data_IF_416746476352
#
_entry.id   IF_416746476352
#
_cell.length_a   1.000
_cell.length_b   1.000
_cell.length_c   1.000
_cell.angle_alpha   90.00
_cell.angle_beta   90.00
_cell.angle_gamma   90.00
#
_symmetry.space_group_name_H-M   'P 1'
#
loop_
_entity.id
_entity.type
_entity.pdbx_description
1 polymer ?
#
# COMPACT_ATOMS: atom_id res chain seq x y z
N UNK A 1 21.73 26.69 27.26
CA UNK A 1 20.59 26.81 26.48
C UNK A 1 20.86 27.76 26.18
N UNK A 2 20.24 28.40 24.92
CA UNK A 2 20.51 29.98 24.34
C UNK A 2 19.02 30.84 24.50
N UNK A 3 18.20 30.42 26.06
CA UNK A 3 17.83 31.53 26.35
C UNK A 3 16.16 31.84 25.53
N UNK A 4 15.95 30.41 24.42
CA UNK A 4 15.15 30.30 23.72
C UNK A 4 13.68 29.38 24.44
N UNK A 5 12.38 29.84 24.30
CA UNK A 5 11.27 29.07 24.47
C UNK A 5 11.30 28.20 23.68
N UNK A 6 11.09 26.27 23.68
CA UNK A 6 11.53 25.38 23.08
C UNK A 6 9.73 24.19 23.88
N UNK A 7 9.45 24.01 23.12
CA UNK A 7 8.53 23.06 23.30
C UNK A 7 8.33 21.75 22.25
N UNK A 8 8.99 20.83 22.73
CA UNK A 8 9.39 19.41 22.53
C UNK A 8 7.94 18.51 23.05
N UNK A 9 6.75 18.33 22.06
CA UNK A 9 5.76 17.02 22.80
C UNK A 9 6.11 15.89 21.61
N UNK A 10 6.29 14.59 22.82
CA UNK A 10 6.32 13.38 22.35
C UNK A 10 5.02 12.78 21.69
N UNK A 11 5.33 12.19 20.83
CA UNK A 11 3.62 11.45 20.27
C UNK A 11 4.12 9.79 19.50
N UNK A 12 3.34 9.23 19.72
CA UNK A 12 3.26 7.91 18.99
C UNK A 12 2.50 7.82 17.73
N UNK A 13 2.57 7.32 16.27
CA UNK A 13 1.97 6.88 15.44
C UNK A 13 1.25 5.11 15.38
N UNK A 14 0.01 5.00 15.31
CA UNK A 14 -0.43 3.86 15.40
C UNK A 14 0.03 2.94 13.83
N UNK A 15 0.37 3.66 13.17
CA UNK A 15 1.40 3.06 12.22
C UNK A 15 -0.04 2.28 11.17
N UNK A 16 -1.02 2.36 11.25
CA UNK A 16 -2.06 1.76 9.82
C UNK A 16 -1.52 0.07 9.75
N UNK A 17 -1.04 0.00 8.53
CA UNK A 17 -1.13 -0.92 7.78
C UNK A 17 0.67 -1.92 8.78
N UNK A 18 1.38 -0.80 8.98
CA UNK A 18 2.94 -1.50 8.97
C UNK A 18 2.53 -1.91 10.72
N UNK A 19 1.84 -1.52 11.27
CA UNK A 19 1.05 -2.34 12.70
C UNK A 19 0.14 -3.20 12.61
N UNK A 20 -0.59 -3.30 11.40
CA UNK A 20 -1.13 -4.46 11.35
C UNK A 20 -0.64 -5.53 10.75
N UNK A 21 0.45 -5.19 9.89
CA UNK A 21 1.72 -6.65 9.79
C UNK A 21 2.30 -7.42 10.55
N UNK A 22 2.58 -6.44 11.28
CA UNK A 22 3.43 -6.64 12.67
C UNK A 22 2.68 -7.84 13.39
N UNK A 23 1.89 -7.31 14.19
CA UNK A 23 0.58 -7.88 14.76
C UNK A 23 -0.07 -9.32 14.20
N UNK A 24 -0.03 -9.21 12.61
CA UNK A 24 -0.51 -10.23 11.77
C UNK A 24 0.64 -11.44 12.07
N UNK A 25 2.07 -10.99 11.78
CA UNK A 25 2.92 -11.95 11.72
C UNK A 25 3.48 -12.58 13.31
N UNK A 26 2.97 -11.59 14.41
CA UNK A 26 2.72 -12.29 15.35
C UNK A 26 2.01 -13.30 15.81
N UNK A 27 0.98 -13.10 15.75
CA UNK A 27 0.03 -13.98 15.87
C UNK A 27 0.15 -15.58 15.15
N UNK A 28 0.37 -15.36 14.05
CA UNK A 28 0.70 -16.23 13.31
C UNK A 28 1.86 -17.22 13.42
N UNK A 29 3.30 -16.74 14.05
CA UNK A 29 4.11 -16.91 14.82
C UNK A 29 3.79 -17.69 16.01
N UNK A 30 3.17 -16.88 16.95
CA UNK A 30 3.18 -17.18 18.53
C UNK A 30 1.87 -18.31 18.53
N UNK A 31 0.44 -17.84 17.78
CA UNK A 31 -0.70 -19.03 17.54
C UNK A 31 -0.69 -19.58 16.66
N UNK A 32 -0.38 -19.92 15.57
CA UNK A 32 -0.73 -20.27 14.24
C UNK A 32 -1.99 -19.58 13.65
N UNK A 33 -2.62 -18.57 14.10
CA UNK A 33 -4.04 -18.07 13.82
C UNK A 33 -3.36 -17.07 12.67
N UNK A 34 -4.56 -16.37 12.12
CA UNK A 34 -5.00 -15.65 11.51
C UNK A 34 -5.63 -14.55 11.76
N UNK A 35 -5.42 -12.83 11.43
CA UNK A 35 -6.62 -12.11 11.86
C UNK A 35 -8.18 -12.64 11.16
N UNK A 36 -8.40 -13.27 10.02
CA UNK A 36 -9.78 -13.77 9.69
C UNK A 36 -10.29 -14.44 10.87
N UNK A 37 -9.48 -15.54 11.50
CA UNK A 37 -9.58 -17.08 12.38
C UNK A 37 -10.44 -16.05 13.46
N UNK A 38 -9.78 -15.02 14.13
CA UNK A 38 -10.13 -14.31 15.52
C UNK A 38 -11.56 -13.23 14.96
N UNK A 39 -11.62 -12.51 13.69
CA UNK A 39 -12.37 -11.71 13.28
C UNK A 39 -11.93 -10.49 13.93
N UNK A 40 -12.54 -9.11 13.32
CA UNK A 40 -12.74 -7.57 14.08
C UNK A 40 -11.99 -7.10 15.00
N UNK A 41 -12.94 -7.74 15.93
CA UNK A 41 -13.07 -6.97 17.31
C UNK A 41 -11.85 -7.36 18.51
N UNK A 42 -11.59 -8.86 18.02
CA UNK A 42 -10.93 -9.71 18.85
C UNK A 42 -9.20 -8.75 17.93
N UNK A 43 -9.22 -9.23 16.74
CA UNK A 43 -7.83 -8.65 16.56
C UNK A 43 -7.76 -7.07 16.29
N UNK A 44 -8.30 -6.51 16.63
CA UNK A 44 -8.08 -4.57 16.88
C UNK A 44 -7.79 -4.53 18.51
N UNK A 45 -8.60 -5.79 19.60
CA UNK A 45 -8.35 -5.65 21.11
C UNK A 45 -6.61 -6.24 21.18
N UNK A 46 -6.58 -7.32 20.37
CA UNK A 46 -4.89 -7.37 20.12
C UNK A 46 -3.81 -6.72 19.89
N UNK A 47 -4.57 -5.64 19.00
CA UNK A 47 -3.44 -4.56 17.93
C UNK A 47 -3.06 -3.53 19.25
N UNK A 48 -4.49 -3.45 19.99
CA UNK A 48 -4.20 -1.89 21.39
C UNK A 48 -2.84 -2.54 22.11
N UNK A 49 -3.37 -3.87 22.67
CA UNK A 49 -2.63 -4.31 23.51
C UNK A 49 -1.47 -4.50 23.16
N UNK A 50 -0.72 -4.88 21.79
CA UNK A 50 0.75 -4.84 21.07
C UNK A 50 0.84 -3.34 21.51
N UNK A 51 0.15 -1.99 21.07
CA UNK A 51 0.39 -0.84 21.53
C UNK A 51 0.78 -0.50 22.80
N UNK A 52 0.23 -1.02 23.80
CA UNK A 52 0.28 -0.55 25.41
C UNK A 52 1.70 -1.51 25.24
N UNK A 53 2.32 -2.54 24.97
CA UNK A 53 3.47 -3.66 25.47
C UNK A 53 4.06 -2.50 24.29
N UNK A 54 4.63 -2.12 23.47
CA UNK A 54 5.65 -1.55 22.91
C UNK A 54 5.46 0.23 22.87
N UNK A 55 4.38 1.10 23.07
CA UNK A 55 4.29 2.51 22.87
C UNK A 55 4.96 2.93 24.63
N UNK A 56 4.63 1.97 25.49
CA UNK A 56 5.37 2.09 27.16
C UNK A 56 7.36 2.21 26.70
N UNK A 57 7.55 0.86 26.08
CA UNK A 57 9.04 0.53 25.80
C UNK A 57 9.60 2.22 24.89
N UNK A 58 8.80 2.37 23.88
CA UNK A 58 9.94 3.43 23.01
C UNK A 58 9.62 5.03 23.95
N UNK A 59 8.79 5.09 24.88
CA UNK A 59 8.92 6.28 25.67
C UNK A 59 9.80 6.24 27.08
N UNK A 60 9.91 5.10 27.59
CA UNK A 60 10.75 4.67 28.63
C UNK A 60 12.54 4.62 27.77
N UNK A 61 12.83 4.61 26.60
CA UNK A 61 13.55 4.26 25.62
C UNK A 61 14.12 6.25 25.49
N UNK A 62 13.35 6.83 25.41
CA UNK A 62 13.36 8.30 24.60
C UNK A 62 13.66 9.08 26.48
N UNK A 63 13.04 8.66 27.25
CA UNK A 63 13.42 9.16 28.74
C UNK A 63 15.07 8.64 28.73
N UNK A 64 15.21 7.25 28.78
CA UNK A 64 16.77 6.16 29.08
C UNK A 64 17.97 7.85 28.24
N UNK A 65 17.51 7.92 27.06
CA UNK A 65 18.39 8.50 26.27
C UNK A 65 18.11 9.81 26.60
N UNK A 66 17.25 10.53 27.68
CA UNK A 66 17.61 11.87 28.67
C UNK A 66 16.81 12.80 27.36
N UNK A 67 15.86 12.50 26.66
CA UNK A 67 14.86 13.52 26.30
C UNK A 67 14.06 14.27 26.91
N UNK A 68 14.80 15.39 26.76
CA UNK A 68 13.80 16.54 27.14
C UNK A 68 12.78 17.19 26.62
N UNK A 69 11.79 16.04 26.33
CA UNK A 69 10.18 16.04 26.19
C UNK A 69 9.61 16.09 27.22
N UNK A 70 8.46 16.94 26.90
CA UNK A 70 6.74 17.89 27.27
C UNK A 70 6.19 16.19 27.47
N UNK A 71 6.72 15.66 28.68
CA UNK A 71 5.41 14.05 28.73
C UNK A 71 4.30 14.28 28.78
N UNK A 72 4.17 15.78 29.77
CA UNK A 72 2.51 15.94 29.96
C UNK A 72 1.51 16.20 29.09
N UNK A 73 2.08 16.21 27.73
CA UNK A 73 1.33 16.69 26.62
C UNK A 73 1.59 15.11 25.60
N UNK A 74 2.26 13.98 25.99
CA UNK A 74 2.24 12.91 24.99
C UNK A 74 0.64 12.76 24.29
N UNK A 75 0.94 12.64 22.89
CA UNK A 75 0.05 12.38 22.05
C UNK A 75 -0.14 11.12 20.84
N UNK A 76 -1.10 10.30 20.84
CA UNK A 76 -1.22 9.02 20.15
C UNK A 76 -1.87 9.43 19.10
N UNK A 77 -1.61 9.35 17.53
CA UNK A 77 -2.64 9.62 16.57
C UNK A 77 -3.90 9.12 16.97
N UNK A 78 -4.82 7.94 17.07
CA UNK A 78 -5.76 6.98 17.37
C UNK A 78 -6.63 8.21 18.96
N UNK A 79 -5.72 8.87 19.58
CA UNK A 79 -6.60 9.68 20.70
C UNK A 79 -7.58 10.44 20.43
N UNK A 80 -8.44 10.69 20.90
CA UNK A 80 -9.75 10.93 20.51
C UNK A 80 -9.57 12.47 20.42
N UNK A 81 -8.78 13.72 20.67
CA UNK A 81 -8.28 14.87 20.44
C UNK A 81 -8.10 15.11 18.70
N UNK A 82 -6.33 14.04 18.64
CA UNK A 82 -6.40 14.19 17.74
C UNK A 82 -7.60 13.23 16.41
N UNK A 83 -8.06 12.29 16.70
CA UNK A 83 -9.44 11.47 15.60
C UNK A 83 -10.19 12.98 15.28
N UNK A 84 -10.61 13.66 16.63
CA UNK A 84 -11.31 14.68 16.02
C UNK A 84 -10.66 16.09 14.91
N UNK A 85 -9.60 15.98 15.33
CA UNK A 85 -8.52 17.22 14.35
C UNK A 85 -8.21 16.41 12.80
N UNK A 86 -8.50 14.92 12.41
CA UNK A 86 -8.57 14.70 11.32
C UNK A 86 -10.03 14.10 11.22
N UNK A 87 -10.75 14.19 12.03
CA UNK A 87 -12.45 14.32 11.10
C UNK A 87 -12.94 15.69 10.55
N UNK A 88 -12.64 16.61 11.32
CA UNK A 88 -12.67 18.05 10.95
C UNK A 88 -11.67 18.44 9.76
N UNK A 89 -10.55 17.89 9.44
CA UNK A 89 -9.80 17.85 8.53
C UNK A 89 -10.73 17.25 7.06
N UNK A 90 -10.64 16.39 7.33
CA UNK A 90 -11.40 15.48 6.33
C UNK A 90 -12.75 16.27 5.91
N UNK A 91 -13.97 16.79 6.53
CA UNK A 91 -14.68 17.26 6.62
C UNK A 91 -14.60 18.76 5.65
N UNK A 92 -13.63 19.27 6.30
CA UNK A 92 -13.05 20.22 5.29
C UNK A 92 -12.62 20.63 4.27
N UNK A 93 -11.83 19.38 4.09
CA UNK A 93 -10.97 19.42 2.01
C UNK A 93 -12.81 18.38 1.28
N UNK A 94 -13.43 17.77 1.99
CA UNK A 94 -14.85 16.98 1.20
C UNK A 94 -15.42 18.45 1.13
N UNK A 95 -15.63 19.47 1.78
CA UNK A 95 -16.96 20.52 1.71
C UNK A 95 -16.20 21.20 0.42
N UNK A 96 -14.52 21.76 0.72
CA UNK A 96 -14.20 22.41 -0.54
C UNK A 96 -13.77 21.59 -2.11
N UNK A 97 -14.56 20.54 -1.81
CA UNK A 97 -13.95 19.74 -3.05
C UNK A 97 -12.54 18.89 -3.11
N UNK A 98 -12.04 19.20 -2.51
CA UNK A 98 -9.86 18.50 -2.85
C UNK A 98 -10.39 16.95 -2.79
N UNK A 99 -11.18 16.40 -1.30
CA UNK A 99 -11.35 14.86 -1.42
C UNK A 99 -13.30 14.74 -1.72
N UNK A 100 -13.09 13.75 -2.74
CA UNK A 100 -14.38 13.31 -3.49
C UNK A 100 -13.99 11.73 -3.66
N UNK A 101 -15.22 11.12 -4.12
CA UNK A 101 -15.01 9.44 -4.14
C UNK A 101 -15.15 9.18 -5.93
N UNK A 102 -14.61 8.54 -6.87
CA UNK A 102 -14.46 8.05 -8.01
C UNK A 102 -14.06 7.29 -7.90
N UNK A 103 -14.96 6.30 -9.32
CA UNK A 103 -14.24 4.86 -9.42
C UNK A 103 -12.96 5.61 -10.26
N UNK A 104 -11.42 4.34 -10.18
CA UNK A 104 -10.28 5.32 -10.52
C UNK A 104 -9.07 3.76 -10.89
N UNK A 105 -8.22 3.63 -11.49
CA UNK A 105 -7.51 2.54 -11.46
C UNK A 105 -6.70 2.98 -9.88
N UNK A 106 -6.40 1.72 -9.50
CA UNK A 106 -5.80 2.56 -7.59
C UNK A 106 -4.75 1.23 -7.88
N UNK A 107 -3.54 1.14 -6.96
CA UNK A 107 -2.84 0.25 -6.72
C UNK A 107 -3.56 -0.94 -5.39
N UNK A 108 -3.75 -2.35 -6.12
CA UNK A 108 -4.07 -3.01 -4.78
C UNK A 108 -2.66 -3.84 -4.39
N UNK A 109 -2.97 -3.82 -3.38
CA UNK A 109 -2.00 -5.35 -2.72
C UNK A 109 -3.11 -6.39 -2.26
N UNK A 110 -2.72 -7.03 -3.10
CA UNK A 110 -3.50 -9.08 -2.85
C UNK A 110 -3.26 -9.34 -1.50
N UNK A 111 -2.08 -9.18 -0.78
CA UNK A 111 -1.74 -9.85 0.45
C UNK A 111 -2.61 -9.32 1.76
N UNK A 112 -2.21 -7.66 1.49
CA UNK A 112 -3.16 -6.91 2.56
C UNK A 112 -5.06 -6.98 2.06
N UNK A 113 -4.96 -6.61 0.72
CA UNK A 113 -6.22 -6.69 0.73
C UNK A 113 -6.61 -5.37 0.84
N UNK A 114 -6.14 -4.65 0.12
CA UNK A 114 -6.14 -3.12 0.53
C UNK A 114 -5.64 -2.17 -0.35
N UNK A 115 -5.91 -0.71 -1.46
CA UNK A 115 -5.68 0.00 -2.07
C UNK A 115 -4.51 0.54 -1.53
N UNK A 116 -3.18 0.79 -1.99
CA UNK A 116 -1.96 1.59 -1.53
C UNK A 116 -1.78 2.75 -2.51
N UNK A 117 -1.10 4.05 -1.41
CA UNK A 117 -0.97 5.10 -2.37
C UNK A 117 0.49 4.43 -3.10
N UNK A 118 0.71 5.85 -4.46
CA UNK A 118 1.90 5.11 -4.76
C UNK A 118 3.40 5.16 -4.49
N UNK A 119 2.85 6.52 -2.99
CA UNK A 119 4.52 6.80 -2.35
C UNK A 119 4.74 5.07 -1.78
N UNK A 120 3.87 4.36 -1.29
CA UNK A 120 3.83 3.35 -0.93
C UNK A 120 4.48 2.04 -1.48
N UNK A 121 3.98 2.21 -2.73
CA UNK A 121 4.77 1.38 -3.79
C UNK A 121 6.39 1.97 -4.17
N UNK A 122 6.91 0.91 -3.84
CA UNK A 122 8.45 0.23 -4.53
C UNK A 122 8.69 -0.63 -5.51
N UNK A 123 9.08 0.27 -6.53
CA UNK A 123 9.70 -0.37 -7.94
C UNK A 123 10.84 -0.90 -7.79
N UNK A 124 10.77 -2.01 -8.06
CA UNK A 124 12.04 -2.88 -8.81
C UNK A 124 12.22 -3.48 -10.07
N UNK A 125 13.49 -2.79 -10.37
CA UNK A 125 14.08 -2.73 -12.08
C UNK A 125 14.57 -4.30 -12.14
N UNK A 126 13.44 -4.94 -13.01
CA UNK A 126 14.34 -6.26 -13.30
C UNK A 126 15.31 -6.08 -14.94
N UNK A 127 16.27 -6.86 -15.00
CA UNK A 127 17.43 -6.74 -15.84
C UNK A 127 16.75 -7.59 -16.96
N UNK A 128 16.23 -8.92 -16.58
CA UNK A 128 16.04 -10.09 -17.72
C UNK A 128 14.64 -11.08 -16.44
N UNK A 129 14.72 -11.92 -17.16
CA UNK A 129 14.05 -13.30 -16.96
C UNK A 129 14.14 -13.91 -15.47
N UNK A 130 13.77 -13.68 -14.37
CA UNK A 130 14.04 -13.97 -13.31
C UNK A 130 12.81 -14.51 -12.31
N UNK A 131 12.76 -15.55 -11.24
CA UNK A 131 11.79 -16.23 -10.58
C UNK A 131 12.09 -15.02 -9.40
N UNK A 132 10.62 -14.52 -8.75
CA UNK A 132 10.19 -13.77 -7.77
C UNK A 132 9.49 -14.25 -6.67
N UNK A 133 9.47 -13.97 -4.90
CA UNK A 133 8.56 -14.67 -4.05
C UNK A 133 7.96 -13.42 -4.43
N UNK A 134 6.50 -13.86 -4.77
CA UNK A 134 5.45 -12.77 -4.08
C UNK A 134 4.43 -12.99 -3.54
N UNK A 135 4.39 -11.98 -1.83
CA UNK A 135 3.60 -12.34 -0.87
C UNK A 135 2.12 -13.01 -1.37
N UNK A 136 1.86 -13.96 -0.87
CA UNK A 136 0.41 -14.81 -1.10
C UNK A 136 0.32 -15.87 -1.84
N UNK A 137 1.69 -15.80 -2.52
CA UNK A 137 1.77 -17.27 -3.30
C UNK A 137 2.50 -18.38 -3.07
N UNK A 138 2.34 -19.31 -3.20
CA UNK A 138 3.37 -20.89 -2.82
C UNK A 138 4.42 -21.09 -3.49
N UNK A 139 4.39 -20.75 -4.54
CA UNK A 139 6.08 -20.70 -5.53
C UNK A 139 6.37 -19.69 -5.90
N UNK A 140 7.37 -19.27 -6.17
CA UNK A 140 8.27 -18.40 -6.99
C UNK A 140 7.10 -17.52 -8.26
N UNK A 141 6.87 -16.52 -9.09
CA UNK A 141 6.23 -16.06 -9.87
C UNK A 141 7.19 -15.71 -10.93
N UNK A 142 7.28 -15.91 -12.01
CA UNK A 142 7.99 -15.68 -13.35
C UNK A 142 7.56 -13.81 -13.15
N UNK A 143 9.36 -13.32 -13.85
CA UNK A 143 8.92 -12.39 -14.06
C UNK A 143 10.15 -11.71 -14.90
N UNK A 144 9.86 -10.69 -16.10
CA UNK A 144 10.91 -10.38 -17.18
C UNK A 144 11.05 -11.26 -18.08
N UNK A 145 9.82 -11.79 -18.43
CA UNK A 145 9.47 -12.01 -19.95
C UNK A 145 8.48 -11.12 -20.67
N UNK A 146 9.09 -11.21 -22.03
CA UNK A 146 8.52 -10.06 -22.94
C UNK A 146 7.53 -12.03 -23.83
N UNK A 147 6.39 -11.50 -24.17
CA UNK A 147 5.54 -12.89 -24.91
C UNK A 147 4.70 -11.89 -25.67
N UNK A 148 5.02 -12.78 -26.68
CA UNK A 148 4.68 -12.17 -28.50
C UNK A 148 3.42 -13.48 -28.80
N UNK A 149 2.26 -12.49 -29.09
CA UNK A 149 1.08 -13.15 -29.66
C UNK A 149 0.38 -12.32 -30.65
N UNK A 150 -0.68 -12.53 -31.36
CA UNK A 150 -0.95 -12.47 -32.02
C UNK A 150 -2.83 -12.28 -32.29
N UNK A 151 -3.24 -11.14 -32.87
CA UNK A 151 -4.74 -10.93 -32.71
C UNK A 151 -4.90 -10.59 -34.74
N UNK A 152 -6.09 -11.84 -34.96
CA UNK A 152 -6.69 -11.73 -36.18
C UNK A 152 -7.06 -10.56 -36.47
N UNK A 153 -7.28 -10.39 -37.72
CA UNK A 153 -7.76 -8.84 -37.99
C UNK A 153 -9.06 -9.19 -38.81
N UNK A 154 -10.27 -8.49 -38.29
CA UNK A 154 -11.38 -8.78 -38.90
C UNK A 154 -11.41 -8.69 -40.27
N UNK A 155 -11.79 -9.45 -41.01
CA UNK A 155 -12.51 -9.18 -42.97
C UNK A 155 -11.04 -9.09 -43.36
N UNK A 156 -9.87 -9.54 -43.18
CA UNK A 156 -8.17 -9.59 -43.68
C UNK A 156 -7.39 -10.76 -43.45
N UNK A 157 -6.73 -11.36 -44.39
CA UNK A 157 -6.03 -12.30 -43.39
C UNK A 157 -4.63 -11.80 -43.11
N UNK A 158 -5.38 -11.05 -42.22
CA UNK A 158 -3.71 -10.08 -41.76
C UNK A 158 -3.73 -10.22 -39.74
N UNK A 159 -2.65 -9.77 -39.56
CA UNK A 159 -2.78 -10.03 -37.99
C UNK A 159 -1.52 -9.06 -37.48
N UNK A 160 -2.27 -8.81 -35.99
CA UNK A 160 -1.45 -7.55 -35.55
C UNK A 160 -0.36 -8.42 -34.36
N UNK A 161 1.07 -8.38 -34.18
CA UNK A 161 1.65 -8.75 -32.85
C UNK A 161 1.78 -7.81 -31.81
N UNK A 162 1.66 -8.34 -30.92
CA UNK A 162 1.42 -7.34 -29.66
C UNK A 162 2.38 -8.05 -28.29
N UNK A 163 3.34 -7.07 -28.19
CA UNK A 163 4.35 -7.68 -27.15
C UNK A 163 3.86 -7.47 -25.78
N UNK A 164 3.83 -8.03 -24.79
CA UNK A 164 3.45 -8.33 -23.25
C UNK A 164 4.19 -8.92 -22.07
N UNK A 165 4.63 -8.70 -21.42
CA UNK A 165 5.30 -9.09 -20.18
C UNK A 165 3.88 -9.90 -18.99
N UNK A 166 2.88 -9.52 -19.26
CA UNK A 166 1.42 -10.04 -18.70
C UNK A 166 0.31 -10.20 -19.80
N UNK A 167 1.06 -11.86 -19.84
CA UNK A 167 -0.12 -12.44 -20.97
C UNK A 167 -1.60 -12.64 -20.18
N UNK A 168 -1.40 -12.67 -19.13
CA UNK A 168 -3.26 -13.25 -18.02
C UNK A 168 -3.95 -11.83 -18.28
N UNK A 169 -3.23 -10.78 -18.60
CA UNK A 169 -4.15 -9.13 -18.95
C UNK A 169 -4.81 -9.30 -20.50
N UNK A 170 -4.30 -10.52 -21.57
CA UNK A 170 -4.93 -10.39 -22.39
C UNK A 170 -6.46 -10.80 -22.93
N UNK A 171 -7.09 -11.09 -21.75
CA UNK A 171 -8.62 -11.70 -22.12
C UNK A 171 -9.56 -10.67 -21.33
N UNK A 172 -8.68 -9.04 -20.85
CA UNK A 172 -9.27 -7.89 -20.45
C UNK A 172 -8.92 -7.02 -21.80
N UNK A 173 -8.44 -7.50 -22.73
CA UNK A 173 -7.85 -6.51 -23.83
C UNK A 173 -9.29 -5.84 -24.83
N UNK A 174 -9.28 -4.83 -24.74
CA UNK A 174 -10.61 -3.73 -25.29
C UNK A 174 -9.74 -3.20 -26.60
N UNK A 175 -8.84 -3.08 -26.88
CA UNK A 175 -8.46 -2.33 -27.99
C UNK A 175 -6.72 -2.93 -28.29
N UNK A 176 -6.35 -2.37 -29.59
CA UNK A 176 -4.62 -2.51 -29.68
C UNK A 176 -4.36 -1.32 -30.14
N UNK A 177 -3.23 -0.83 -29.22
CA UNK A 177 -2.77 0.57 -29.40
C UNK A 177 -1.50 0.80 -30.42
N UNK A 178 -1.72 1.54 -31.24
CA UNK A 178 -0.74 1.51 -32.68
C UNK A 178 -0.39 3.04 -32.29
N UNK A 179 1.12 3.22 -33.03
CA UNK A 179 1.57 5.03 -32.45
C UNK A 179 1.27 5.33 -34.13
N UNK A 180 0.47 6.83 -34.36
CA UNK A 180 -0.45 7.34 -35.49
C UNK A 180 0.48 7.56 -36.78
N UNK A 181 2.46 7.23 -36.61
CA UNK A 181 3.13 7.67 -37.39
C UNK A 181 3.51 6.24 -37.64
N UNK A 182 3.42 5.40 -37.48
CA UNK A 182 3.56 3.75 -37.27
C UNK A 182 3.23 3.27 -39.00
N UNK A 183 3.74 3.44 -40.08
CA UNK A 183 3.72 3.11 -41.73
C UNK A 183 3.43 1.32 -41.90
N UNK A 184 3.95 0.62 -40.76
CA UNK A 184 3.79 -1.09 -40.42
C UNK A 184 2.10 -1.20 -40.67
N UNK A 185 1.51 -0.63 -40.14
CA UNK A 185 0.15 -0.81 -39.54
C UNK A 185 -1.08 0.77 -39.86
N UNK A 186 -0.71 0.91 -40.62
CA UNK A 186 -1.43 1.79 -42.09
C UNK A 186 -2.90 1.59 -41.79
N UNK A 187 -3.90 1.08 -41.45
CA UNK A 187 -5.46 0.64 -41.75
C UNK A 187 -5.75 1.82 -42.26
N UNK A 188 -5.64 2.00 -43.56
CA UNK A 188 -6.78 2.98 -44.53
C UNK A 188 -8.29 3.14 -44.51
N UNK A 189 -8.60 3.70 -43.30
CA UNK A 189 -9.83 4.35 -43.11
C UNK A 189 -10.82 4.79 -44.13
#
# INVERSE_FOLDING_TARGET
>A
MKGRSVLWVPGCDHAGIATQVVVEKKLKREEGITRHDIGREAFVKRVWEWKQEKGGRIYQQLECLGSSLDWSRESFTMDPSLHKAVTEAFIRLHEDGTIYRSNRLVNWSCTLNSAISDIEVEKIELTGRCELPVPGYSSPVEFGVLIYFQYKVVNLDETVTVATTRIETMLGDTAVAVHPLDERLVFHS
#
